data_IF_903078795601
#
_entry.id   IF_903078795601
#
_cell.length_a   1.000
_cell.length_b   1.000
_cell.length_c   1.000
_cell.angle_alpha   90.00
_cell.angle_beta   90.00
_cell.angle_gamma   90.00
#
_symmetry.space_group_name_H-M   'P 1'
#
loop_
_entity.id
_entity.type
_entity.pdbx_description
1 polymer ?
#
# COMPACT_ATOMS: atom_id res chain seq x y z
N UNK A 1 2.52 -30.99 0.98
CA UNK A 1 1.90 -29.98 -0.64
C UNK A 1 1.90 -28.31 -0.42
N UNK A 2 2.65 -27.56 -1.12
CA UNK A 2 2.09 -26.16 -1.41
C UNK A 2 1.17 -26.09 -2.59
N UNK A 3 0.22 -25.64 -1.67
CA UNK A 3 -0.68 -25.50 -2.38
C UNK A 3 -0.52 -24.46 -3.25
N UNK A 4 -1.72 -24.20 -4.55
CA UNK A 4 -1.66 -23.38 -5.23
C UNK A 4 -2.32 -21.60 -4.55
N UNK A 5 -3.49 -21.86 -4.05
CA UNK A 5 -3.62 -20.73 -3.04
C UNK A 5 -2.10 -20.42 -2.43
N UNK A 6 -1.38 -20.60 -1.94
CA UNK A 6 -0.13 -20.29 -0.93
C UNK A 6 0.36 -19.53 -1.71
N UNK A 7 1.07 -20.15 -2.88
CA UNK A 7 1.91 -18.71 -4.36
C UNK A 7 0.79 -17.60 -4.75
N UNK A 8 -0.61 -17.83 -4.33
CA UNK A 8 -1.70 -16.48 -4.76
C UNK A 8 -1.26 -15.43 -3.51
N UNK A 9 -1.47 -16.19 -2.57
CA UNK A 9 -1.31 -15.63 -1.25
C UNK A 9 0.27 -14.27 -1.27
N UNK A 10 1.26 -15.49 -1.38
CA UNK A 10 2.47 -14.90 -1.49
C UNK A 10 2.80 -13.89 -2.77
N UNK A 11 1.81 -14.02 -3.56
CA UNK A 11 2.20 -12.24 -4.45
C UNK A 11 1.16 -11.17 -3.94
N UNK A 12 -0.42 -11.53 -3.61
CA UNK A 12 -1.26 -10.59 -3.08
C UNK A 12 -0.13 -10.14 -1.61
N UNK A 13 0.24 -10.32 -0.92
CA UNK A 13 1.12 -9.78 0.29
C UNK A 13 2.41 -9.04 -0.58
N UNK A 14 3.19 -9.28 -1.62
CA UNK A 14 4.14 -8.46 -2.83
C UNK A 14 3.65 -7.04 -3.07
N UNK A 15 2.01 -7.72 -3.66
CA UNK A 15 1.50 -6.30 -3.97
C UNK A 15 1.03 -5.65 -3.10
N UNK A 16 0.74 -5.88 -1.81
CA UNK A 16 -0.06 -5.33 -0.72
C UNK A 16 1.64 -3.99 -0.26
N UNK A 17 2.82 -5.02 -0.02
CA UNK A 17 4.21 -3.87 -0.10
C UNK A 17 4.71 -2.76 -0.56
N UNK A 18 4.12 -3.50 -1.96
CA UNK A 18 4.73 -2.40 -3.42
C UNK A 18 3.76 -1.28 -3.21
N UNK A 19 2.13 -1.24 -3.17
CA UNK A 19 1.61 -0.43 -3.09
C UNK A 19 1.84 0.55 -1.79
N UNK A 20 1.96 0.16 -0.31
CA UNK A 20 2.37 0.66 0.60
C UNK A 20 3.97 1.53 0.28
N UNK A 21 4.39 0.78 -0.63
CA UNK A 21 5.90 1.44 -1.06
C UNK A 21 5.47 2.71 -1.89
N UNK A 22 4.57 2.78 -2.69
CA UNK A 22 4.01 3.77 -3.80
C UNK A 22 3.54 4.61 -3.17
N UNK A 23 2.48 4.87 -1.91
CA UNK A 23 1.73 5.12 -1.01
C UNK A 23 2.75 6.26 -0.02
N UNK A 24 4.23 5.64 0.49
CA UNK A 24 4.86 5.94 0.94
C UNK A 24 5.56 7.08 0.15
N UNK A 25 5.99 6.95 -1.09
CA UNK A 25 6.58 7.90 -1.69
C UNK A 25 5.77 9.28 -2.18
N UNK A 26 4.52 8.81 -2.46
CA UNK A 26 3.17 9.60 -2.82
C UNK A 26 3.77 11.09 -1.54
N UNK A 27 3.69 10.56 -0.40
CA UNK A 27 3.46 11.26 0.84
C UNK A 27 4.69 12.08 0.99
N UNK A 28 5.97 11.32 0.88
CA UNK A 28 7.44 11.95 0.79
C UNK A 28 7.28 13.28 -0.32
N UNK A 29 6.61 13.05 -1.26
CA UNK A 29 6.69 14.18 -2.77
C UNK A 29 5.43 14.91 -1.86
N UNK A 30 4.48 14.95 -1.24
CA UNK A 30 3.69 15.63 -0.64
C UNK A 30 3.81 16.92 0.48
N UNK A 31 5.04 16.03 1.54
CA UNK A 31 5.69 16.63 2.24
C UNK A 31 6.91 17.62 1.82
N UNK A 32 7.61 17.37 0.82
CA UNK A 32 8.32 18.11 0.57
C UNK A 32 7.89 19.29 -0.22
N UNK A 33 6.35 19.49 -1.12
CA UNK A 33 5.96 20.12 -1.71
C UNK A 33 5.50 21.18 -0.83
N UNK A 34 4.73 20.58 0.61
CA UNK A 34 4.41 21.48 1.85
C UNK A 34 5.77 22.14 2.11
N UNK A 35 6.93 21.59 2.17
CA UNK A 35 8.10 22.23 2.62
C UNK A 35 8.21 23.52 1.49
N UNK A 36 8.13 23.18 0.60
CA UNK A 36 8.65 24.38 -0.32
C UNK A 36 7.82 25.83 -0.30
N UNK A 37 6.36 25.20 -0.16
CA UNK A 37 5.35 26.25 -0.41
C UNK A 37 5.73 27.02 1.35
N UNK A 38 6.32 26.33 2.06
CA UNK A 38 6.30 27.11 3.58
C UNK A 38 7.74 28.17 3.71
N UNK A 39 9.02 27.40 3.06
CA UNK A 39 9.85 27.68 2.72
C UNK A 39 9.50 29.19 1.43
N UNK A 40 8.53 28.96 1.02
CA UNK A 40 8.23 30.11 -0.64
C UNK A 40 7.82 31.26 0.61
N UNK A 41 6.84 31.06 1.33
CA UNK A 41 6.28 31.82 2.11
C UNK A 41 6.78 32.75 3.10
N UNK A 42 8.28 32.36 3.79
CA UNK A 42 9.07 32.81 4.55
C UNK A 42 9.83 33.56 3.34
N UNK A 43 10.21 33.48 2.39
CA UNK A 43 11.23 34.14 1.76
C UNK A 43 10.18 35.33 1.13
N UNK A 44 8.97 35.63 1.30
CA UNK A 44 8.21 36.49 0.81
C UNK A 44 8.09 37.55 1.78
N UNK A 45 7.82 36.94 2.87
CA UNK A 45 7.81 37.00 4.21
C UNK A 45 9.62 38.24 4.61
N UNK A 46 10.38 37.68 4.44
CA UNK A 46 11.53 38.50 4.41
C UNK A 46 11.80 39.27 3.23
N UNK A 47 11.62 39.37 2.13
CA UNK A 47 11.23 40.48 0.52
C UNK A 47 10.54 41.57 1.31
N UNK A 48 9.53 41.38 1.84
CA UNK A 48 8.54 42.25 2.25
C UNK A 48 8.98 43.12 3.34
N UNK A 49 10.26 42.69 4.09
CA UNK A 49 11.03 43.06 5.14
C UNK A 49 11.72 44.33 5.00
N UNK A 50 12.29 43.79 3.81
CA UNK A 50 13.25 44.36 3.23
C UNK A 50 12.64 45.91 2.58
N UNK A 51 11.79 45.34 1.72
CA UNK A 51 11.18 46.69 1.10
C UNK A 51 10.91 47.63 2.14
N UNK A 52 10.49 47.10 3.53
CA UNK A 52 9.81 48.25 4.44
C UNK A 52 10.88 49.47 4.99
N UNK A 53 11.87 48.58 4.96
CA UNK A 53 12.95 49.14 5.28
C UNK A 53 13.97 49.64 4.32
N UNK A 54 13.70 49.62 3.06
CA UNK A 54 13.86 50.53 1.84
C UNK A 54 13.19 51.26 0.53
N UNK A 55 11.82 51.83 0.76
CA UNK A 55 11.04 51.56 0.34
C UNK A 55 11.19 52.24 -1.01
N UNK A 56 12.11 52.98 -1.16
CA UNK A 56 12.19 54.14 -2.52
C UNK A 56 13.13 53.19 -3.73
N UNK A 57 13.65 52.11 -3.16
CA UNK A 57 14.48 51.41 -4.28
C UNK A 57 14.12 50.17 -4.42
N UNK A 58 13.33 49.29 -3.20
CA UNK A 58 12.56 47.76 -2.88
C UNK A 58 10.91 47.64 -3.86
N UNK A 59 10.32 49.01 -4.03
CA UNK A 59 9.33 48.95 -4.14
C UNK A 59 8.50 48.18 -5.54
N UNK A 60 9.51 48.50 -6.74
CA UNK A 60 9.00 47.74 -7.82
C UNK A 60 9.31 46.18 -8.02
N UNK A 61 11.04 46.10 -7.33
CA UNK A 61 11.58 44.87 -7.29
C UNK A 61 10.50 43.81 -5.97
N UNK A 62 10.10 44.41 -5.35
CA UNK A 62 8.92 43.76 -4.55
C UNK A 62 7.47 43.02 -5.07
N UNK A 63 7.32 44.27 -6.17
CA UNK A 63 6.01 44.08 -6.83
C UNK A 63 6.26 42.68 -7.98
N UNK A 64 7.45 43.14 -8.55
CA UNK A 64 7.44 41.81 -9.72
C UNK A 64 8.19 40.62 -9.20
N UNK A 65 8.46 40.45 -7.92
CA UNK A 65 9.18 39.34 -6.95
C UNK A 65 7.60 38.90 -6.20
N UNK A 66 6.44 39.84 -6.06
CA UNK A 66 5.60 39.08 -5.06
C UNK A 66 4.57 38.55 -6.26
N UNK A 67 4.40 38.80 -7.49
CA UNK A 67 3.85 37.99 -8.77
C UNK A 67 4.21 37.24 -9.20
N UNK A 68 5.80 37.00 -9.20
CA UNK A 68 6.59 35.47 -9.25
C UNK A 68 5.89 34.82 -8.33
N UNK A 69 6.45 34.73 -7.32
CA UNK A 69 6.13 33.92 -6.03
C UNK A 69 4.82 33.96 -5.99
N UNK A 70 3.46 34.32 -6.01
CA UNK A 70 2.53 33.81 -6.46
C UNK A 70 1.58 33.00 -7.37
N UNK A 71 2.39 33.04 -8.55
CA UNK A 71 2.46 32.08 -9.56
C UNK A 71 3.42 30.93 -9.45
N UNK A 72 4.65 30.47 -8.96
CA UNK A 72 5.14 29.57 -8.16
C UNK A 72 4.25 28.63 -7.00
N UNK A 73 3.31 29.75 -6.26
CA UNK A 73 2.51 29.42 -4.94
C UNK A 73 1.55 28.48 -6.01
N UNK A 74 0.83 29.17 -6.91
CA UNK A 74 -0.13 28.66 -7.15
C UNK A 74 0.12 27.17 -8.39
N UNK A 75 1.63 26.90 -8.98
CA UNK A 75 1.97 25.77 -9.06
C UNK A 75 2.19 24.93 -7.95
N UNK A 76 2.89 24.78 -6.93
CA UNK A 76 3.04 24.47 -5.79
C UNK A 76 1.81 23.53 -5.10
N UNK A 77 0.59 24.36 -4.98
CA UNK A 77 -0.54 24.46 -4.73
C UNK A 77 -1.04 22.87 -5.56
N UNK A 78 -1.33 23.20 -6.65
CA UNK A 78 -1.83 22.87 -7.97
C UNK A 78 -1.09 21.07 -7.70
N UNK A 79 -0.28 21.14 -8.05
CA UNK A 79 0.88 19.79 -7.93
C UNK A 79 0.58 18.88 -6.58
N UNK A 80 0.48 19.94 -5.72
CA UNK A 80 0.47 19.18 -4.17
C UNK A 80 -1.31 18.42 -4.50
N UNK A 81 -2.75 19.40 -4.87
CA UNK A 81 -3.74 18.88 -4.87
C UNK A 81 -3.54 17.72 -5.70
N UNK A 82 -3.04 17.58 -7.04
CA UNK A 82 -2.78 16.32 -8.23
C UNK A 82 -2.18 14.93 -7.13
N UNK A 83 -1.09 15.67 -5.94
CA UNK A 83 -0.39 15.01 -5.62
C UNK A 83 -1.71 13.78 -4.54
N UNK A 84 -2.24 14.43 -3.64
CA UNK A 84 -3.47 13.99 -2.68
C UNK A 84 -4.20 13.33 -3.24
N UNK A 85 -4.80 13.83 -4.42
CA UNK A 85 -5.70 12.94 -5.02
C UNK A 85 -4.91 11.39 -5.64
N UNK A 86 -3.66 11.44 -5.78
CA UNK A 86 -2.99 10.03 -6.42
C UNK A 86 -2.87 9.56 -4.86
N UNK A 87 -2.71 9.88 -3.88
CA UNK A 87 -2.68 9.24 -2.60
C UNK A 87 -3.95 8.54 -2.47
N UNK A 88 -5.25 9.56 -2.46
CA UNK A 88 -6.40 9.14 -2.50
C UNK A 88 -6.94 7.82 -3.19
N UNK A 89 -6.23 7.86 -4.69
CA UNK A 89 -6.93 6.67 -5.16
C UNK A 89 -5.69 5.61 -4.91
N UNK A 90 -4.61 5.56 -4.49
CA UNK A 90 -3.66 5.09 -4.15
C UNK A 90 -3.93 4.03 -3.11
N UNK A 91 -4.74 4.81 -2.07
CA UNK A 91 -4.90 4.42 -0.46
C UNK A 91 -6.30 3.18 -1.09
N UNK A 92 -7.51 3.70 -2.16
CA UNK A 92 -8.00 2.50 -2.28
C UNK A 92 -7.45 1.31 -3.10
N UNK A 93 -6.86 1.67 -4.30
CA UNK A 93 -5.84 0.43 -4.47
C UNK A 93 -5.07 -0.44 -3.20
N UNK A 94 -5.05 0.38 -2.27
CA UNK A 94 -3.86 -1.18 -1.64
C UNK A 94 -5.20 -1.40 -0.88
N UNK A 95 -6.02 -0.78 -0.22
CA UNK A 95 -7.52 -1.53 0.41
C UNK A 95 -7.87 -2.49 -0.38
N UNK A 96 -8.17 -2.65 -1.61
CA UNK A 96 -8.39 -3.90 -2.66
C UNK A 96 -7.12 -4.47 -2.46
N UNK A 97 -6.19 -4.39 -2.93
CA UNK A 97 -4.96 -5.60 -2.15
C UNK A 97 -5.11 -5.98 -1.24
N UNK A 98 -4.94 -5.40 -0.49
CA UNK A 98 -5.54 -6.09 1.22
C UNK A 98 -6.80 -7.31 0.93
N UNK A 99 -7.69 -6.68 0.32
CA UNK A 99 -8.93 -8.06 0.11
C UNK A 99 -8.74 -9.02 -0.42
N UNK A 100 -7.81 -8.61 -2.13
CA UNK A 100 -7.91 -10.10 -2.23
C UNK A 100 -6.41 -10.96 -1.15
N UNK A 101 -5.68 -10.26 -1.12
CA UNK A 101 -4.73 -10.85 -0.09
C UNK A 101 -5.95 -11.73 1.29
N UNK A 102 -6.58 -11.36 1.67
CA UNK A 102 -7.36 -12.11 2.98
C UNK A 102 -8.05 -13.06 1.83
N UNK A 103 -8.44 -12.96 0.87
CA UNK A 103 -9.16 -14.22 -0.17
C UNK A 103 -8.41 -15.38 -0.61
N UNK A 104 -7.15 -14.97 -0.78
CA UNK A 104 -6.17 -16.08 -0.94
C UNK A 104 -5.76 -16.97 0.57
N UNK A 105 -5.59 -16.21 1.90
CA UNK A 105 -5.31 -16.72 2.91
C UNK A 105 -6.99 -17.84 2.90
N UNK A 106 -7.77 -17.06 2.75
CA UNK A 106 -9.45 -18.38 3.35
C UNK A 106 -9.56 -18.99 2.10
N UNK A 107 -9.01 -18.95 0.97
CA UNK A 107 -9.15 -20.55 0.29
C UNK A 107 -8.15 -21.11 0.61
N UNK A 108 -6.95 -21.07 0.58
CA UNK A 108 -5.66 -21.66 1.30
C UNK A 108 -5.74 -22.57 2.58
N UNK A 109 -6.43 -21.57 3.97
CA UNK A 109 -7.25 -22.41 4.85
C UNK A 109 -8.27 -23.22 4.17
N UNK A 110 -9.53 -23.18 3.57
CA UNK A 110 -10.15 -24.35 2.96
C UNK A 110 -9.40 -25.44 2.88
N UNK A 111 -8.44 -24.89 1.61
CA UNK A 111 -7.64 -26.17 0.73
C UNK A 111 -7.02 -27.22 1.84
N UNK A 112 -6.42 -26.58 2.94
CA UNK A 112 -5.67 -27.58 3.90
C UNK A 112 -6.70 -28.46 4.83
N UNK A 113 -7.86 -27.28 5.08
CA UNK A 113 -8.75 -28.21 5.78
C UNK A 113 -9.33 -29.49 4.68
N UNK A 114 -10.07 -28.93 4.30
CA UNK A 114 -10.29 -30.38 2.93
C UNK A 114 -8.87 -31.36 2.80
N UNK A 115 -7.96 -31.18 2.31
CA UNK A 115 -6.60 -32.07 2.49
C UNK A 115 -6.30 -32.77 3.80
N UNK A 116 -7.06 -31.94 4.85
CA UNK A 116 -6.54 -32.74 6.09
C UNK A 116 -7.52 -34.17 6.40
N UNK A 117 -8.65 -33.37 5.95
CA UNK A 117 -10.15 -34.20 6.35
C UNK A 117 -10.11 -35.75 5.55
N UNK A 118 -8.94 -35.08 3.80
CA UNK A 118 -9.50 -36.49 2.91
C UNK A 118 -8.11 -37.32 3.53
N UNK A 119 -7.07 -37.13 3.80
CA UNK A 119 -6.01 -37.90 4.79
C UNK A 119 -6.44 -38.48 5.62
N UNK A 120 -7.71 -38.29 6.45
CA UNK A 120 -8.26 -39.04 7.72
C UNK A 120 -8.82 -39.77 7.16
N UNK A 121 -9.85 -39.78 6.44
CA UNK A 121 -10.83 -40.55 6.13
C UNK A 121 -9.94 -41.47 4.71
N UNK A 122 -8.76 -41.64 4.45
CA UNK A 122 -7.69 -42.26 3.59
C UNK A 122 -7.20 -43.40 4.89
N UNK A 123 -7.12 -42.66 5.93
CA UNK A 123 -6.35 -43.27 6.81
C UNK A 123 -7.25 -43.97 7.97
N UNK A 124 -8.18 -43.61 7.67
CA UNK A 124 -9.06 -44.32 8.47
C UNK A 124 -9.78 -45.90 7.92
N UNK A 125 -9.99 -45.93 6.52
CA UNK A 125 -10.44 -46.64 5.30
C UNK A 125 -9.18 -47.62 4.97
N UNK A 126 -7.43 -47.30 5.25
CA UNK A 126 -6.69 -47.88 5.07
C UNK A 126 -6.75 -48.91 6.67
N UNK A 127 -6.83 -48.27 7.92
CA UNK A 127 -6.76 -49.10 9.45
C UNK A 127 -8.02 -50.28 9.51
N UNK A 128 -9.38 -50.16 9.01
CA UNK A 128 -10.62 -51.11 8.55
C UNK A 128 -10.37 -51.93 7.53
N UNK A 129 -9.48 -52.10 6.51
CA UNK A 129 -8.91 -52.56 5.50
C UNK A 129 -8.02 -53.75 5.78
N UNK A 130 -7.23 -53.12 6.73
CA UNK A 130 -6.08 -53.81 7.33
C UNK A 130 -6.71 -55.16 8.96
N UNK A 131 -8.08 -54.27 9.39
CA UNK A 131 -8.80 -54.90 10.42
C UNK A 131 -9.09 -56.23 9.64
N UNK A 132 -10.02 -56.36 8.34
CA UNK A 132 -10.90 -56.71 7.74
C UNK A 132 -9.91 -58.18 7.45
N UNK A 133 -8.70 -57.95 6.69
CA UNK A 133 -7.85 -58.89 6.37
C UNK A 133 -7.34 -59.44 7.46
N UNK A 134 -6.82 -59.18 9.12
CA UNK A 134 -6.38 -59.66 9.61
C UNK A 134 -7.27 -61.06 9.85
N UNK A 135 -8.77 -60.26 10.10
CA UNK A 135 -9.55 -60.95 10.40
C UNK A 135 -10.19 -62.19 9.71
N UNK A 136 -9.68 -62.50 7.70
CA UNK A 136 -10.29 -63.35 7.44
C UNK A 136 -9.01 -64.03 7.25
N UNK A 137 -7.74 -63.55 7.53
CA UNK A 137 -6.63 -64.34 8.21
C UNK A 137 -6.59 -65.34 9.38
N UNK A 138 -7.63 -64.98 10.13
CA UNK A 138 -7.73 -65.42 11.70
C UNK A 138 -8.74 -66.52 11.92
N UNK A 139 -9.36 -66.82 10.97
CA UNK A 139 -10.76 -67.64 10.89
C UNK A 139 -10.39 -68.79 9.67
N UNK A 140 -9.25 -68.83 8.87
CA UNK A 140 -8.90 -69.92 8.28
C UNK A 140 -7.95 -71.01 8.80
N UNK A 141 -7.60 -70.66 9.76
CA UNK A 141 -6.71 -71.94 10.54
C UNK A 141 -7.46 -72.56 11.87
#
# INVERSE_FOLDING_TARGET
>A
MKTPFAALGRLHDWQVREHQRLLSKLRQQQQALQAALEALTEEVAAEQRFAAEQPFEASVSLQAYTRAAAVKRADLEKRLAELKAADEQQQDVLRAAYGELKRAELLDERAKADAARKREDEAAKERDDLSTARRSSSGAA
#
